data_IF_333447086268
#
_entry.id   IF_333447086268
#
_cell.length_a   1.000
_cell.length_b   1.000
_cell.length_c   1.000
_cell.angle_alpha   90.00
_cell.angle_beta   90.00
_cell.angle_gamma   90.00
#
_symmetry.space_group_name_H-M   'P 1'
#
loop_
_entity.id
_entity.type
_entity.pdbx_description
1 polymer ?
#
# COMPACT_ATOMS: atom_id res chain seq x y z
N UNK A 1 32.33 15.95 -31.83
CA UNK A 1 31.43 14.47 -31.30
C UNK A 1 32.26 13.93 -30.25
N UNK A 2 31.57 13.50 -29.36
CA UNK A 2 31.81 13.24 -28.22
C UNK A 2 31.87 11.56 -27.77
N UNK A 3 32.16 10.82 -27.49
CA UNK A 3 31.87 9.13 -27.72
C UNK A 3 30.77 9.35 -26.03
N UNK A 4 30.15 8.47 -26.56
CA UNK A 4 28.71 7.45 -25.16
C UNK A 4 29.89 7.11 -24.52
N UNK A 5 30.24 7.18 -23.35
CA UNK A 5 30.71 5.98 -22.15
C UNK A 5 29.23 4.81 -22.38
N UNK A 6 29.73 3.91 -22.86
CA UNK A 6 29.42 2.36 -22.76
C UNK A 6 29.67 2.37 -20.96
N UNK A 7 28.52 2.40 -20.14
CA UNK A 7 28.96 1.79 -19.20
C UNK A 7 29.38 0.05 -19.22
N UNK A 8 30.72 0.16 -18.95
CA UNK A 8 31.22 -1.11 -18.33
C UNK A 8 30.59 -2.01 -17.52
N UNK A 9 29.25 -3.03 -17.79
CA UNK A 9 29.11 -3.79 -16.60
C UNK A 9 29.75 -4.79 -16.89
N UNK A 10 30.45 -4.50 -15.58
CA UNK A 10 31.56 -5.90 -15.09
C UNK A 10 30.90 -7.04 -14.86
N UNK A 11 31.55 -7.95 -15.81
CA UNK A 11 30.55 -9.33 -15.79
C UNK A 11 32.12 -9.77 -14.10
N UNK A 12 31.20 -9.78 -13.43
CA UNK A 12 31.66 -10.46 -11.61
C UNK A 12 31.18 -11.84 -12.20
N UNK A 13 32.13 -12.47 -12.13
CA UNK A 13 32.30 -14.22 -12.25
C UNK A 13 31.64 -14.96 -11.50
N UNK A 14 31.36 -16.13 -12.35
CA UNK A 14 30.86 -18.01 -11.90
C UNK A 14 30.50 -17.90 -10.83
N UNK A 15 29.21 -18.13 -10.78
CA UNK A 15 27.97 -19.03 -9.94
C UNK A 15 26.63 -19.01 -10.76
N UNK A 16 26.15 -20.04 -10.61
CA UNK A 16 25.13 -20.51 -10.86
C UNK A 16 23.79 -19.42 -10.01
N UNK A 17 24.32 -17.87 -10.46
CA UNK A 17 23.02 -17.33 -9.68
C UNK A 17 22.30 -16.24 -10.66
N UNK A 18 20.74 -16.90 -10.82
CA UNK A 18 19.60 -16.37 -11.08
C UNK A 18 19.27 -14.54 -10.23
N UNK A 19 20.38 -14.40 -9.69
CA UNK A 19 20.14 -13.01 -8.73
C UNK A 19 21.60 -11.76 -9.65
N UNK A 20 21.37 -10.86 -9.45
CA UNK A 20 21.77 -9.54 -10.19
C UNK A 20 22.39 -8.49 -9.42
N UNK A 21 23.09 -7.97 -9.33
CA UNK A 21 23.50 -7.41 -7.92
C UNK A 21 24.17 -5.99 -8.66
N UNK A 22 23.94 -4.97 -8.46
CA UNK A 22 24.25 -3.87 -8.81
C UNK A 22 24.40 -2.67 -7.61
N UNK A 23 25.96 -2.41 -7.19
CA UNK A 23 26.53 -2.04 -5.88
C UNK A 23 27.67 -0.90 -6.10
N UNK A 24 27.62 -0.10 -4.87
CA UNK A 24 28.47 0.58 -5.19
C UNK A 24 29.07 1.31 -6.17
N UNK A 25 28.92 1.83 -7.24
CA UNK A 25 28.84 1.94 -8.54
C UNK A 25 29.01 3.39 -9.14
N UNK A 26 29.30 3.77 -9.80
CA UNK A 26 29.28 5.39 -9.87
C UNK A 26 28.46 5.77 -11.34
N UNK A 27 27.45 5.24 -12.06
CA UNK A 27 26.83 4.94 -12.63
C UNK A 27 25.56 5.76 -12.29
N UNK A 28 25.54 7.14 -13.33
CA UNK A 28 24.96 7.94 -13.04
C UNK A 28 23.22 7.94 -13.34
N UNK A 29 23.16 6.94 -14.52
CA UNK A 29 21.76 6.93 -15.10
C UNK A 29 21.67 5.13 -15.53
N UNK A 30 20.97 4.31 -14.86
CA UNK A 30 20.91 2.78 -15.29
C UNK A 30 20.22 3.23 -16.43
N UNK A 31 20.84 2.78 -18.02
CA UNK A 31 20.29 2.64 -19.17
C UNK A 31 19.28 2.01 -19.48
N UNK A 32 18.68 2.28 -20.93
CA UNK A 32 17.40 1.93 -21.63
C UNK A 32 17.61 0.14 -21.56
N UNK A 33 16.99 -0.37 -21.44
CA UNK A 33 17.28 -2.15 -21.71
C UNK A 33 18.57 -2.72 -20.92
N UNK A 34 19.04 -2.11 -20.22
CA UNK A 34 20.25 -2.43 -19.61
C UNK A 34 20.33 -4.18 -19.24
N UNK A 35 19.18 -4.91 -18.60
CA UNK A 35 18.91 -6.32 -18.23
C UNK A 35 18.01 -6.69 -19.16
N UNK A 36 17.50 -5.87 -20.05
CA UNK A 36 16.65 -6.99 -21.11
C UNK A 36 17.34 -8.19 -21.48
N UNK A 37 18.69 -8.70 -21.74
CA UNK A 37 18.92 -9.72 -21.95
C UNK A 37 18.82 -11.19 -20.98
N UNK A 38 18.65 -10.50 -20.11
CA UNK A 38 19.20 -11.15 -19.08
C UNK A 38 17.74 -12.05 -18.24
N UNK A 39 17.20 -13.01 -19.50
CA UNK A 39 16.01 -13.82 -19.32
C UNK A 39 15.77 -14.57 -18.05
N UNK A 40 17.06 -15.50 -17.77
CA UNK A 40 17.15 -16.57 -16.44
C UNK A 40 16.89 -15.58 -14.93
N UNK A 41 17.36 -14.47 -14.73
CA UNK A 41 17.09 -13.87 -13.93
C UNK A 41 16.13 -14.01 -13.08
N UNK A 42 16.04 -14.12 -11.90
CA UNK A 42 15.04 -14.42 -10.51
C UNK A 42 15.17 -13.15 -9.92
N UNK A 43 16.30 -12.66 -9.81
CA UNK A 43 16.15 -11.81 -8.72
C UNK A 43 17.12 -9.78 -8.99
N UNK A 44 16.72 -8.96 -9.24
CA UNK A 44 17.86 -8.20 -9.26
C UNK A 44 17.87 -7.00 -8.05
N UNK A 45 18.98 -6.45 -7.65
CA UNK A 45 19.39 -5.98 -6.47
C UNK A 45 19.89 -4.59 -7.08
N UNK A 46 19.28 -3.41 -7.19
CA UNK A 46 20.21 -1.95 -7.11
C UNK A 46 20.15 -1.57 -6.00
N UNK A 47 21.66 -1.10 -5.39
CA UNK A 47 21.93 -1.02 -4.03
C UNK A 47 23.03 0.36 -3.80
N UNK A 48 22.83 0.85 -2.47
CA UNK A 48 23.87 1.85 -2.46
C UNK A 48 24.44 2.16 -3.65
N UNK A 49 23.66 3.08 -4.82
CA UNK A 49 24.71 3.38 -5.77
C UNK A 49 24.53 5.10 -5.44
N UNK A 50 25.44 5.79 -4.69
CA UNK A 50 25.33 7.18 -4.64
C UNK A 50 25.34 7.98 -5.72
N UNK A 51 25.29 7.71 -6.71
CA UNK A 51 25.65 8.59 -8.03
C UNK A 51 24.58 8.60 -8.74
N UNK A 52 23.64 7.55 -8.54
CA UNK A 52 22.40 6.68 -9.41
C UNK A 52 21.97 8.16 -9.10
N UNK A 53 21.21 9.03 -10.72
CA UNK A 53 20.14 9.87 -11.06
C UNK A 53 18.76 9.62 -11.06
N UNK A 54 18.98 8.75 -12.31
CA UNK A 54 18.13 8.31 -13.26
C UNK A 54 17.73 6.98 -13.69
N UNK A 55 16.59 6.17 -13.64
CA UNK A 55 16.53 4.76 -14.37
C UNK A 55 15.72 5.41 -15.75
N UNK A 56 16.59 4.70 -16.73
CA UNK A 56 15.92 5.09 -18.28
C UNK A 56 14.71 3.58 -18.32
N UNK A 57 13.59 4.04 -19.48
CA UNK A 57 12.48 3.23 -19.90
C UNK A 57 13.01 1.74 -20.38
N UNK A 58 12.58 0.61 -20.02
CA UNK A 58 12.47 -0.65 -19.98
C UNK A 58 13.89 -1.01 -19.48
N UNK A 59 14.24 -0.34 -18.62
CA UNK A 59 15.79 -0.96 -17.75
C UNK A 59 15.47 -2.21 -17.76
N UNK A 60 14.35 -2.74 -16.68
CA UNK A 60 13.38 -4.07 -16.37
C UNK A 60 12.80 -4.22 -17.26
N UNK A 61 12.68 -4.93 -18.49
CA UNK A 61 11.52 -4.93 -19.60
C UNK A 61 11.81 -6.57 -19.71
N UNK A 62 10.93 -7.69 -19.67
CA UNK A 62 10.49 -8.27 -20.36
C UNK A 62 11.48 -10.02 -19.93
N UNK A 63 11.52 -9.32 -18.40
CA UNK A 63 12.34 -10.88 -17.52
C UNK A 63 10.93 -11.81 -16.64
N UNK A 64 10.83 -12.61 -17.93
CA UNK A 64 9.76 -13.65 -17.46
C UNK A 64 9.51 -14.62 -16.53
N UNK A 65 10.98 -14.85 -15.70
CA UNK A 65 11.47 -15.29 -14.47
C UNK A 65 11.59 -14.31 -13.43
N UNK A 66 11.69 -13.45 -13.48
CA UNK A 66 11.98 -12.20 -12.50
C UNK A 66 11.45 -12.43 -11.38
N UNK A 67 11.14 -12.42 -10.22
CA UNK A 67 10.37 -12.58 -9.20
C UNK A 67 11.16 -11.16 -8.14
N UNK A 68 12.04 -10.73 -7.90
CA UNK A 68 12.49 -9.85 -7.10
C UNK A 68 13.23 -8.59 -7.67
N UNK A 69 12.52 -7.57 -7.84
CA UNK A 69 13.32 -6.32 -7.55
C UNK A 69 13.86 -5.66 -6.44
N UNK A 70 14.89 -5.02 -6.07
CA UNK A 70 15.06 -4.56 -4.86
C UNK A 70 16.44 -3.10 -5.66
N UNK A 71 15.49 -2.16 -5.42
CA UNK A 71 16.00 -0.77 -5.27
C UNK A 71 16.49 -0.08 -4.17
N UNK A 72 17.60 0.44 -3.34
CA UNK A 72 17.75 0.67 -2.22
C UNK A 72 18.81 1.45 -2.10
N UNK A 73 18.73 2.44 -0.99
CA UNK A 73 20.27 3.28 -0.82
C UNK A 73 20.47 4.32 -1.82
N UNK A 74 20.13 4.87 -2.72
CA UNK A 74 20.21 4.94 -4.02
C UNK A 74 19.39 6.57 -4.32
N UNK A 75 20.13 7.71 -3.04
CA UNK A 75 19.32 8.37 -2.31
C UNK A 75 19.42 9.84 -3.61
N UNK A 76 20.44 9.75 -4.42
CA UNK A 76 20.27 10.73 -5.38
C UNK A 76 19.67 10.48 -6.62
N UNK A 77 18.49 9.16 -6.81
CA UNK A 77 17.73 8.80 -7.49
C UNK A 77 16.39 9.48 -7.43
N UNK A 78 16.16 10.24 -8.64
CA UNK A 78 15.35 11.13 -8.63
C UNK A 78 13.92 11.03 -9.27
N UNK A 79 14.28 10.53 -10.52
CA UNK A 79 13.08 9.99 -11.38
C UNK A 79 13.65 8.71 -11.91
N UNK A 80 12.74 7.78 -12.06
CA UNK A 80 12.50 6.99 -13.25
C UNK A 80 11.38 6.79 -14.75
N UNK A 81 11.89 6.66 -15.16
CA UNK A 81 11.29 6.99 -17.15
C UNK A 81 10.17 5.96 -16.78
N UNK A 82 9.09 6.35 -17.55
CA UNK A 82 7.85 5.69 -18.34
C UNK A 82 8.08 4.27 -18.69
N UNK A 83 7.73 3.26 -18.21
CA UNK A 83 8.11 1.70 -19.18
C UNK A 83 9.16 1.26 -17.92
N UNK A 84 9.63 1.72 -16.95
CA UNK A 84 10.68 1.66 -16.53
C UNK A 84 10.66 -0.36 -15.97
N UNK A 85 9.28 -0.65 -15.74
CA UNK A 85 8.90 -1.80 -15.39
C UNK A 85 8.40 -2.37 -16.93
N UNK A 86 8.67 -3.40 -17.41
CA UNK A 86 7.65 -3.68 -18.04
C UNK A 86 7.69 -4.94 -18.90
N UNK A 87 6.83 -5.91 -18.38
CA UNK A 87 6.25 -7.30 -18.96
C UNK A 87 6.95 -8.26 -18.25
N UNK A 88 6.59 -8.41 -16.43
CA UNK A 88 7.46 -8.60 -15.60
C UNK A 88 6.25 -9.77 -14.77
N UNK A 89 5.60 -10.57 -15.58
CA UNK A 89 4.53 -11.66 -14.79
C UNK A 89 4.83 -12.66 -13.85
N UNK A 90 6.06 -12.92 -13.56
CA UNK A 90 6.35 -13.65 -12.10
C UNK A 90 7.04 -12.98 -10.89
N UNK A 91 7.07 -11.18 -11.36
CA UNK A 91 7.26 -10.19 -9.91
C UNK A 91 6.51 -10.51 -9.00
N UNK A 92 6.92 -10.82 -7.64
CA UNK A 92 6.52 -11.06 -6.71
C UNK A 92 6.85 -9.85 -5.33
N UNK A 93 8.29 -9.68 -5.28
CA UNK A 93 8.48 -8.71 -4.76
C UNK A 93 8.98 -7.32 -5.42
N UNK A 94 8.88 -6.01 -4.85
CA UNK A 94 9.64 -5.08 -5.79
C UNK A 94 9.43 -3.58 -4.21
N UNK A 95 10.75 -3.73 -3.91
CA UNK A 95 11.19 -2.70 -3.14
C UNK A 95 11.62 -1.64 -3.24
N UNK A 96 11.50 -0.79 -2.94
CA UNK A 96 12.06 0.62 -3.47
C UNK A 96 12.00 1.57 -1.92
N UNK A 97 13.37 1.64 -1.79
CA UNK A 97 13.96 2.65 0.02
C UNK A 97 14.99 3.49 -0.08
N UNK A 98 14.69 4.31 0.57
CA UNK A 98 15.61 5.29 1.13
C UNK A 98 16.74 6.31 -0.83
N UNK A 99 15.70 6.58 -1.50
CA UNK A 99 15.93 6.93 -2.93
C UNK A 99 15.47 8.62 -2.60
N UNK A 100 16.12 9.22 -3.78
CA UNK A 100 15.50 10.78 -3.53
C UNK A 100 14.16 11.05 -4.56
N UNK A 101 13.18 10.13 -4.88
CA UNK A 101 12.33 9.98 -5.93
C UNK A 101 11.55 11.10 -5.32
N UNK A 102 10.67 11.83 -5.91
CA UNK A 102 9.70 12.70 -5.87
C UNK A 102 8.54 11.70 -6.07
N UNK A 103 8.38 11.09 -6.71
CA UNK A 103 6.65 10.55 -7.45
C UNK A 103 6.79 9.14 -7.17
N UNK A 104 5.79 8.18 -7.10
CA UNK A 104 5.74 6.99 -7.46
C UNK A 104 6.57 6.78 -9.15
N UNK A 105 6.54 5.40 -9.54
CA UNK A 105 7.78 5.10 -10.63
C UNK A 105 5.96 4.69 -11.31
N UNK A 106 5.63 4.34 -12.29
CA UNK A 106 4.80 3.85 -13.54
C UNK A 106 5.11 2.39 -13.30
N UNK A 107 3.82 1.87 -13.24
CA UNK A 107 3.59 0.37 -13.21
C UNK A 107 2.43 -0.37 -14.04
N UNK A 108 1.87 0.85 -14.71
CA UNK A 108 1.01 0.62 -16.03
C UNK A 108 1.34 -0.62 -16.17
N UNK A 109 2.61 -0.93 -16.90
CA UNK A 109 3.15 -1.79 -17.99
C UNK A 109 3.62 -3.41 -16.89
N UNK A 110 3.71 -3.35 -15.58
CA UNK A 110 4.84 -4.09 -15.06
C UNK A 110 3.65 -5.43 -14.97
N UNK A 111 2.25 -5.63 -15.20
CA UNK A 111 1.26 -6.65 -15.20
C UNK A 111 1.93 -8.42 -14.61
N UNK A 112 2.15 -8.35 -13.45
CA UNK A 112 2.62 -9.38 -12.61
C UNK A 112 1.00 -10.36 -12.84
N UNK A 113 1.68 -11.92 -12.55
CA UNK A 113 0.46 -12.41 -12.27
C UNK A 113 0.68 -13.43 -11.17
N UNK A 114 1.53 -12.93 -10.51
CA UNK A 114 2.36 -13.70 -9.31
C UNK A 114 1.56 -13.90 -8.26
N UNK A 115 1.22 -14.95 -7.50
CA UNK A 115 0.58 -15.14 -5.98
C UNK A 115 1.54 -14.26 -5.36
N UNK A 116 1.15 -13.66 -4.17
CA UNK A 116 1.36 -13.06 -2.84
C UNK A 116 2.13 -11.85 -3.21
N UNK A 117 1.94 -10.87 -3.99
CA UNK A 117 2.79 -9.78 -4.33
C UNK A 117 2.62 -8.92 -3.51
N UNK A 118 3.99 -8.07 -3.22
CA UNK A 118 4.38 -7.29 -2.25
C UNK A 118 4.69 -5.90 -2.73
N UNK A 119 4.48 -5.42 -2.39
CA UNK A 119 5.33 -3.99 -2.69
C UNK A 119 5.15 -3.27 -1.54
N UNK A 120 6.80 -2.68 -1.26
CA UNK A 120 7.33 -2.29 -0.42
C UNK A 120 8.38 -0.84 -0.93
N UNK A 121 7.62 0.54 -0.28
CA UNK A 121 7.95 1.74 -0.55
C UNK A 121 8.36 1.95 1.12
N UNK A 122 9.19 1.92 1.56
CA UNK A 122 9.79 2.79 2.89
C UNK A 122 11.40 3.44 2.77
N UNK A 123 10.96 4.77 3.34
CA UNK A 123 12.27 5.61 3.98
C UNK A 123 12.03 6.59 2.59
N UNK A 124 11.26 6.89 1.43
CA UNK A 124 11.13 7.88 0.48
C UNK A 124 10.50 8.86 0.78
N UNK A 125 11.59 10.38 1.27
CA UNK A 125 10.97 11.49 1.63
C UNK A 125 10.18 12.24 0.94
N UNK A 126 10.45 12.22 -0.26
CA UNK A 126 10.43 12.94 -1.20
C UNK A 126 8.88 13.02 -2.03
N UNK A 127 8.40 11.74 -1.70
CA UNK A 127 7.22 11.25 -2.21
C UNK A 127 6.18 11.34 -1.22
N UNK A 128 5.66 12.62 -1.70
CA UNK A 128 4.71 14.06 -1.39
C UNK A 128 2.96 13.13 -1.47
N UNK A 129 2.39 12.99 -2.65
CA UNK A 129 1.09 12.52 -3.06
C UNK A 129 1.19 10.83 -3.99
N UNK A 130 0.04 10.31 -3.31
CA UNK A 130 -0.56 8.94 -3.96
C UNK A 130 -1.46 9.87 -4.89
N UNK A 131 -1.14 9.64 -6.44
CA UNK A 131 -2.18 10.25 -7.02
C UNK A 131 -3.14 9.19 -7.50
N UNK A 132 -3.95 9.72 -8.24
CA UNK A 132 -4.83 8.67 -9.24
C UNK A 132 -4.52 7.73 -9.48
N UNK A 133 -4.96 6.07 -9.53
CA UNK A 133 -4.62 5.14 -10.32
C UNK A 133 -3.04 4.69 -10.24
N UNK A 134 -2.55 5.39 -8.73
CA UNK A 134 -1.30 4.71 -8.84
C UNK A 134 -0.46 3.85 -9.26
N UNK A 135 -0.99 2.59 -8.38
CA UNK A 135 -1.02 1.35 -9.06
C UNK A 135 -1.73 0.23 -9.81
N UNK A 136 -2.20 1.13 -10.56
CA UNK A 136 -2.80 0.37 -11.98
C UNK A 136 -1.91 -0.06 -12.96
N UNK A 137 -1.81 -0.78 -12.96
CA UNK A 137 -0.93 -2.36 -13.64
C UNK A 137 0.07 -3.21 -13.26
N UNK A 138 0.23 -2.52 -11.87
CA UNK A 138 1.23 -3.59 -10.83
C UNK A 138 1.20 -4.90 -10.89
N UNK A 139 -0.11 -5.43 -10.44
CA UNK A 139 -0.37 -6.62 -11.03
C UNK A 139 -1.78 -7.21 -10.77
N UNK A 140 -2.16 -8.08 -11.50
CA UNK A 140 -3.37 -8.93 -11.66
C UNK A 140 -3.96 -9.64 -10.73
N UNK A 141 -3.25 -10.16 -9.76
CA UNK A 141 -3.72 -10.48 -8.69
C UNK A 141 -4.23 -9.76 -7.15
N UNK A 142 -3.86 -10.18 -6.54
CA UNK A 142 -3.77 -9.34 -5.06
C UNK A 142 -2.84 -9.18 -4.65
N UNK A 143 -2.49 -7.69 -4.04
CA UNK A 143 -1.29 -7.33 -3.23
C UNK A 143 -1.46 -7.55 -2.02
N UNK A 144 -0.94 -8.57 -1.83
CA UNK A 144 -0.67 -9.30 0.09
C UNK A 144 -0.29 -8.16 0.71
N UNK A 145 0.51 -7.32 0.04
CA UNK A 145 1.06 -6.58 1.24
C UNK A 145 1.62 -5.12 0.64
N UNK A 146 1.03 -4.01 0.60
CA UNK A 146 1.45 -2.58 0.15
C UNK A 146 1.90 -1.90 0.98
N UNK A 147 2.87 -1.64 0.96
CA UNK A 147 3.64 -1.20 2.53
C UNK A 147 4.33 0.22 1.85
N UNK A 148 4.03 1.50 2.08
CA UNK A 148 3.96 3.02 1.97
C UNK A 148 4.47 3.59 3.42
N UNK A 149 5.37 3.08 3.90
CA UNK A 149 6.04 3.16 5.29
C UNK A 149 6.98 3.99 5.47
N UNK A 150 6.64 5.49 6.24
CA UNK A 150 7.79 6.20 6.59
C UNK A 150 8.73 7.02 5.15
N UNK A 151 7.22 6.84 4.11
CA UNK A 151 7.63 8.52 3.10
C UNK A 151 7.43 9.72 3.86
N UNK A 152 7.37 10.92 2.58
CA UNK A 152 6.91 11.95 2.84
C UNK A 152 5.43 12.12 2.48
N UNK A 153 4.72 11.29 2.30
CA UNK A 153 3.14 11.54 1.89
C UNK A 153 2.35 11.86 2.83
N UNK A 154 1.76 13.01 2.07
CA UNK A 154 0.92 13.92 2.72
C UNK A 154 -0.80 13.74 2.22
N UNK A 155 -0.65 13.44 1.20
CA UNK A 155 -1.90 13.33 0.52
C UNK A 155 -2.45 12.43 -0.36
N UNK A 156 -3.67 11.33 -0.29
CA UNK A 156 -3.44 10.30 -1.19
C UNK A 156 -4.95 10.45 -1.92
N UNK A 157 -4.96 10.84 -3.27
CA UNK A 157 -6.13 11.14 -3.97
C UNK A 157 -7.53 10.23 -4.24
N UNK A 158 -8.41 10.46 -4.85
CA UNK A 158 -9.51 10.34 -5.12
C UNK A 158 -9.32 9.04 -6.61
N UNK A 159 -9.40 7.88 -6.02
CA UNK A 159 -8.92 6.84 -6.83
C UNK A 159 -7.74 6.68 -6.74
N UNK A 160 -6.72 6.99 -5.80
CA UNK A 160 -5.59 6.31 -5.63
C UNK A 160 -5.40 4.69 -6.02
N UNK A 161 -6.24 3.70 -5.86
CA UNK A 161 -5.93 2.80 -5.14
C UNK A 161 -6.83 1.59 -6.46
N UNK A 162 -7.36 2.15 -7.56
CA UNK A 162 -8.36 2.07 -8.61
C UNK A 162 -8.17 0.65 -9.39
N UNK A 163 -8.77 -0.12 -9.25
CA UNK A 163 -8.31 -1.08 -10.18
C UNK A 163 -7.67 -2.16 -9.60
N UNK A 164 -7.34 -2.24 -8.10
CA UNK A 164 -6.05 -2.92 -7.57
C UNK A 164 -7.19 -3.87 -6.27
N UNK A 165 -6.44 -5.10 -6.03
CA UNK A 165 -6.97 -5.59 -4.81
C UNK A 165 -5.79 -6.12 -3.66
N UNK A 166 -6.16 -4.94 -2.60
CA UNK A 166 -5.19 -5.51 -1.43
C UNK A 166 -5.44 -6.07 -0.31
N UNK A 167 -4.90 -6.70 0.46
CA UNK A 167 -5.32 -7.47 1.38
C UNK A 167 -4.77 -6.65 2.40
N UNK A 168 -3.13 -6.02 2.80
CA UNK A 168 -3.17 -5.32 3.47
C UNK A 168 -2.03 -3.76 3.42
N UNK A 169 -2.58 -2.83 3.84
CA UNK A 169 -2.16 -1.37 3.49
C UNK A 169 -1.44 -0.71 4.59
N UNK A 170 -0.31 -0.73 4.80
CA UNK A 170 0.50 -0.13 5.62
C UNK A 170 0.81 1.32 5.06
N UNK A 171 0.09 2.29 5.80
CA UNK A 171 0.57 4.05 6.05
C UNK A 171 1.46 4.52 6.67
N UNK A 172 1.92 3.68 7.99
CA UNK A 172 2.51 4.02 8.77
C UNK A 172 3.56 5.04 9.07
N UNK A 173 3.96 5.93 9.86
CA UNK A 173 4.82 6.51 9.83
C UNK A 173 4.92 7.87 8.74
N UNK A 174 3.71 7.67 7.92
CA UNK A 174 4.05 9.05 7.25
C UNK A 174 3.57 10.29 8.14
N UNK A 175 4.07 10.98 8.85
CA UNK A 175 4.22 12.15 9.83
C UNK A 175 3.52 12.95 9.39
N UNK A 176 3.06 13.70 8.19
CA UNK A 176 2.54 14.54 7.30
C UNK A 176 0.75 14.41 6.85
N UNK A 177 0.65 12.99 6.57
CA UNK A 177 -0.20 12.38 6.08
C UNK A 177 -1.41 13.39 6.59
N UNK A 178 -1.88 14.06 6.59
CA UNK A 178 -3.45 14.77 7.03
C UNK A 178 -4.95 14.42 6.10
N UNK A 179 -5.04 13.82 4.72
CA UNK A 179 -6.17 14.05 4.45
C UNK A 179 -5.96 12.56 2.88
N UNK A 180 -6.91 11.29 3.67
CA UNK A 180 -7.26 10.49 2.70
C UNK A 180 -8.51 11.01 2.07
N UNK A 181 -8.49 10.74 0.73
CA UNK A 181 -9.88 11.22 -0.26
C UNK A 181 -10.98 10.10 0.58
N UNK A 182 -12.18 10.47 0.34
CA UNK A 182 -13.22 9.28 0.67
C UNK A 182 -13.24 8.17 -0.18
N UNK A 183 -12.99 9.05 -1.37
CA UNK A 183 -13.32 8.32 -2.82
C UNK A 183 -11.83 7.60 -3.02
N UNK A 184 -10.66 7.38 -2.26
CA UNK A 184 -9.66 7.10 -2.64
C UNK A 184 -9.67 5.41 -3.22
N UNK A 185 -10.05 4.74 -2.77
CA UNK A 185 -10.58 3.24 -2.79
C UNK A 185 -11.84 2.78 -4.08
N UNK A 186 -12.34 3.76 -4.21
CA UNK A 186 -12.91 3.43 -5.40
C UNK A 186 -12.59 3.02 -6.38
N UNK A 187 -13.24 1.57 -6.72
CA UNK A 187 -12.81 0.77 -7.92
C UNK A 187 -11.56 -0.34 -6.94
N UNK A 188 -11.57 -0.39 -5.74
CA UNK A 188 -10.28 -1.36 -5.16
C UNK A 188 -10.76 -2.37 -4.65
N UNK A 189 -10.68 -3.80 -3.93
CA UNK A 189 -11.13 -4.38 -3.18
C UNK A 189 -10.27 -4.41 -1.85
N UNK A 190 -11.00 -4.47 -0.88
CA UNK A 190 -10.08 -4.61 0.48
C UNK A 190 -9.81 -2.65 0.58
N UNK A 191 -8.88 -2.84 1.63
CA UNK A 191 -8.15 -3.45 2.68
C UNK A 191 -8.85 -4.33 3.60
N UNK A 192 -8.01 -5.52 3.95
CA UNK A 192 -8.82 -6.08 5.10
C UNK A 192 -8.01 -5.59 6.25
N UNK A 193 -6.36 -5.28 6.08
CA UNK A 193 -6.33 -4.55 7.53
C UNK A 193 -5.19 -3.68 7.11
N UNK A 194 -5.86 -2.11 7.83
CA UNK A 194 -4.94 -0.79 7.79
C UNK A 194 -4.42 -0.30 8.56
N UNK A 195 -3.46 -0.04 8.50
CA UNK A 195 -2.19 0.75 9.70
C UNK A 195 -1.84 2.17 9.18
N UNK A 196 -2.20 2.70 9.68
CA UNK A 196 -2.09 4.38 10.00
C UNK A 196 -1.93 5.19 10.79
N UNK A 197 -1.07 4.32 11.72
CA UNK A 197 -0.36 4.61 13.03
C UNK A 197 1.15 5.69 12.56
N UNK A 198 1.30 6.21 13.32
CA UNK A 198 2.01 8.02 13.88
C UNK A 198 1.87 8.84 12.29
N UNK A 199 0.32 8.84 12.07
CA UNK A 199 0.38 9.67 10.80
C UNK A 199 -0.39 10.88 11.15
N UNK A 200 -1.29 11.75 10.66
CA UNK A 200 -2.00 13.19 11.00
C UNK A 200 -3.13 13.02 10.20
N UNK A 201 -3.99 11.93 10.22
CA UNK A 201 -5.43 11.83 9.43
C UNK A 201 -6.24 12.14 10.51
N UNK A 202 -7.18 13.01 9.93
CA UNK A 202 -8.35 13.27 10.98
C UNK A 202 -9.96 12.77 10.90
N UNK A 203 -9.66 11.84 9.93
CA UNK A 203 -11.19 11.20 9.75
C UNK A 203 -10.78 9.63 8.41
N UNK A 204 -11.24 8.89 8.66
CA UNK A 204 -10.85 7.37 8.22
C UNK A 204 -11.68 7.74 6.86
N UNK A 205 -11.61 7.16 5.68
CA UNK A 205 -12.51 7.09 4.13
C UNK A 205 -13.00 6.00 4.61
N UNK A 206 -14.61 6.34 4.51
CA UNK A 206 -15.48 5.88 4.58
C UNK A 206 -15.61 3.56 3.89
N UNK A 207 -15.49 4.24 2.60
CA UNK A 207 -15.91 3.21 1.57
C UNK A 207 -15.32 1.72 1.69
N UNK A 208 -14.02 1.75 2.30
CA UNK A 208 -13.39 0.90 2.50
C UNK A 208 -13.31 0.37 4.27
N UNK A 209 -14.29 0.98 4.76
CA UNK A 209 -14.21 0.37 6.49
C UNK A 209 -15.31 -0.81 6.58
N UNK A 210 -16.29 -1.23 5.58
CA UNK A 210 -16.90 -2.49 5.42
C UNK A 210 -16.44 -4.07 5.43
N UNK A 211 -15.40 -3.66 5.09
CA UNK A 211 -14.63 -5.04 4.56
C UNK A 211 -13.71 -4.71 5.88
N UNK A 212 -12.46 -3.80 6.58
CA UNK A 212 -11.86 -4.13 7.40
C UNK A 212 -11.67 -4.97 8.47
N UNK A 213 -11.08 -5.91 8.88
CA UNK A 213 -10.81 -6.56 9.58
C UNK A 213 -9.99 -6.64 11.02
N UNK A 214 -8.85 -5.66 10.41
CA UNK A 214 -7.92 -5.15 11.38
C UNK A 214 -7.51 -3.78 11.41
N UNK A 215 -8.08 -2.74 12.03
CA UNK A 215 -7.73 -1.18 12.31
C UNK A 215 -6.47 -1.37 13.19
N UNK A 216 -4.99 -0.48 12.74
CA UNK A 216 -4.03 -0.25 13.58
C UNK A 216 -4.09 1.30 13.53
N UNK A 217 -4.17 2.04 14.17
CA UNK A 217 -4.38 3.69 14.54
C UNK A 217 -3.55 4.62 15.64
N UNK A 218 -2.36 3.80 15.90
CA UNK A 218 -1.70 4.06 16.76
C UNK A 218 -0.60 5.19 16.97
N UNK A 219 -0.98 5.95 17.86
CA UNK A 219 -0.28 7.58 17.85
C UNK A 219 -0.75 8.28 16.89
N UNK A 220 -1.89 7.91 16.43
CA UNK A 220 -2.85 9.01 15.58
C UNK A 220 -3.47 10.20 16.28
N UNK A 221 -2.92 10.87 16.95
CA UNK A 221 -3.84 11.90 18.14
C UNK A 221 -4.92 12.91 17.27
N UNK A 222 -4.24 13.26 15.77
CA UNK A 222 -5.41 13.87 14.92
C UNK A 222 -6.87 12.88 14.65
N UNK A 223 -6.64 11.95 14.78
CA UNK A 223 -8.13 11.31 14.50
C UNK A 223 -8.39 11.29 15.85
N UNK A 224 -8.89 11.96 16.20
CA UNK A 224 -9.95 12.30 17.49
C UNK A 224 -11.83 11.70 17.55
N UNK A 225 -12.09 11.40 16.11
CA UNK A 225 -13.40 10.66 16.20
C UNK A 225 -13.38 9.60 15.41
N UNK A 226 -13.83 8.69 15.28
CA UNK A 226 -14.14 7.58 14.75
C UNK A 226 -15.96 7.75 13.92
N UNK A 227 -15.84 7.44 12.71
CA UNK A 227 -17.18 7.57 11.47
C UNK A 227 -18.22 6.29 12.76
N UNK A 228 -19.20 6.43 11.79
CA UNK A 228 -20.42 5.45 12.75
C UNK A 228 -19.79 3.93 12.50
N UNK A 229 -19.88 3.55 13.94
CA UNK A 229 -19.49 2.04 14.00
C UNK A 229 -20.43 1.23 13.16
N UNK A 230 -21.29 1.16 12.83
CA UNK A 230 -22.03 0.07 12.27
C UNK A 230 -21.07 -0.04 10.43
N UNK A 231 -20.21 0.78 10.25
CA UNK A 231 -19.61 0.64 8.94
C UNK A 231 -18.57 -0.12 9.10
N UNK A 232 -18.15 -0.67 10.44
CA UNK A 232 -17.68 -1.47 10.95
C UNK A 232 -17.69 -2.97 10.62
N UNK A 233 -18.54 -3.58 9.58
CA UNK A 233 -19.23 -4.56 9.69
C UNK A 233 -18.74 -5.50 9.87
N UNK A 234 -16.91 -5.76 9.51
CA UNK A 234 -15.89 -7.22 9.42
C UNK A 234 -14.74 -7.04 10.64
N UNK A 235 -15.05 -5.68 11.40
CA UNK A 235 -13.32 -5.44 12.20
C UNK A 235 -14.05 -6.33 12.92
N UNK A 236 -12.62 -6.91 13.71
CA UNK A 236 -12.76 -7.87 14.50
C UNK A 236 -11.63 -7.58 15.90
N UNK A 237 -10.57 -6.44 15.29
CA UNK A 237 -9.85 -6.18 15.97
C UNK A 237 -9.51 -4.53 15.57
N UNK A 238 -9.49 -3.76 16.50
CA UNK A 238 -8.82 -2.46 16.56
C UNK A 238 -7.50 -2.08 17.74
N UNK A 239 -6.79 -1.65 17.10
CA UNK A 239 -5.30 -0.91 17.82
C UNK A 239 -5.54 0.22 17.91
N UNK A 240 -6.08 1.28 18.86
CA UNK A 240 -6.66 2.61 18.92
C UNK A 240 -5.58 3.65 19.44
N UNK A 241 -5.44 4.90 19.11
CA UNK A 241 -4.57 5.61 20.03
C UNK A 241 -5.75 6.26 21.69
N UNK A 242 -6.99 6.58 21.61
CA UNK A 242 -8.06 6.93 22.26
C UNK A 242 -8.68 5.51 23.33
N UNK A 243 -8.65 5.12 24.10
CA UNK A 243 -8.92 4.43 24.99
C UNK A 243 -10.86 4.92 25.04
N UNK A 244 -10.99 5.93 24.82
CA UNK A 244 -12.68 6.01 24.45
C UNK A 244 -12.79 5.20 23.26
N UNK A 245 -12.30 5.52 22.22
CA UNK A 245 -12.98 4.34 21.11
C UNK A 245 -12.88 3.26 21.23
N UNK A 246 -12.31 2.51 21.92
CA UNK A 246 -12.15 0.90 22.86
C UNK A 246 -13.42 0.86 23.15
N UNK A 247 -13.55 1.89 24.20
CA UNK A 247 -15.19 1.79 25.09
C UNK A 247 -16.38 1.93 24.13
N UNK A 248 -16.11 2.94 23.06
CA UNK A 248 -17.30 3.06 22.56
C UNK A 248 -17.59 1.51 21.53
N UNK A 249 -16.54 1.19 20.56
CA UNK A 249 -16.21 -0.38 20.02
C UNK A 249 -16.88 -1.63 21.00
N UNK A 250 -16.57 -1.76 22.61
CA UNK A 250 -17.41 -2.58 23.73
C UNK A 250 -18.44 -2.10 24.00
N UNK A 251 -19.06 -1.17 24.49
CA UNK A 251 -20.82 -0.62 24.14
C UNK A 251 -21.27 -0.72 23.23
N UNK A 252 -20.82 -0.90 21.76
CA UNK A 252 -21.24 -1.08 20.82
C UNK A 252 -22.21 -2.98 20.72
N UNK A 253 -20.88 -3.22 21.18
CA UNK A 253 -20.95 -4.73 20.64
C UNK A 253 -21.72 -5.22 21.71
N UNK A 254 -22.11 -5.21 22.64
CA UNK A 254 -22.84 -4.80 24.40
C UNK A 254 -24.10 -4.64 23.75
N UNK A 255 -24.59 -3.39 23.20
CA UNK A 255 -25.98 -3.07 22.82
C UNK A 255 -26.41 -4.58 21.64
N UNK A 256 -25.29 -4.33 20.92
CA UNK A 256 -25.84 -6.08 19.65
C UNK A 256 -26.40 -6.83 20.27
N UNK A 257 -25.24 -7.52 21.61
CA UNK A 257 -25.82 -8.90 22.15
C UNK A 257 -26.48 -8.56 23.12
N UNK A 258 -26.92 -7.43 23.69
CA UNK A 258 -28.50 -7.62 24.80
C UNK A 258 -29.66 -7.23 23.84
N UNK A 259 -29.98 -8.40 23.14
CA UNK A 259 -31.49 -8.45 23.01
C UNK A 259 -31.92 -8.36 24.35
N UNK A 260 -32.75 -7.42 24.60
CA UNK A 260 -33.62 -7.20 25.82
C UNK A 260 -34.58 -8.63 25.65
N UNK A 261 -34.73 -9.01 26.72
CA UNK A 261 -35.21 -10.56 26.74
C UNK A 261 -36.76 -10.17 26.45
N UNK A 262 -37.42 -9.44 26.82
CA UNK A 262 -38.64 -8.77 26.27
C UNK A 262 -38.87 -8.73 25.32
N UNK A 263 -37.73 -8.13 23.75
CA UNK A 263 -37.74 -8.03 22.39
C UNK A 263 -38.43 -9.83 22.05
N UNK A 264 -38.06 -10.82 22.44
CA UNK A 264 -38.34 -12.02 22.02
C UNK A 264 -39.62 -12.45 21.95
N UNK A 265 -40.81 -11.49 22.98
CA UNK A 265 -42.40 -11.60 23.28
C UNK A 265 -42.59 -10.31 21.80
N UNK A 266 -43.57 -11.09 20.96
CA UNK A 266 -43.94 -10.48 19.70
C UNK A 266 -45.32 -9.56 20.00
N UNK A 267 -45.91 -9.43 21.39
CA UNK A 267 -46.79 -8.75 22.02
C UNK A 267 -46.16 -7.09 22.36
N UNK A 268 -44.37 -7.28 23.13
CA UNK A 268 -44.38 -5.84 23.44
C UNK A 268 -44.41 -4.96 22.10
N UNK A 269 -44.02 -4.92 21.06
CA UNK A 269 -43.89 -3.37 20.07
C UNK A 269 -45.24 -3.18 19.92
N UNK A 270 -46.49 -3.75 20.44
CA UNK A 270 -47.73 -3.03 20.54
C UNK A 270 -48.32 -2.19 21.61
N UNK A 271 -47.92 -3.50 23.17
CA UNK A 271 -47.68 -2.56 24.19
C UNK A 271 -46.80 -1.86 25.01
N UNK A 272 -45.43 -1.81 24.47
CA UNK A 272 -44.72 -0.70 24.83
C UNK A 272 -43.53 -0.19 23.97
N UNK A 273 -44.33 0.30 22.89
CA UNK A 273 -43.77 0.73 21.57
C UNK A 273 -42.38 1.43 21.32
N UNK A 274 -42.63 2.27 22.87
CA UNK A 274 -41.24 3.57 23.13
C UNK A 274 -39.80 2.41 23.43
N UNK A 275 -40.23 1.37 24.39
CA UNK A 275 -39.43 0.43 24.63
C UNK A 275 -38.75 -0.30 23.69
N UNK A 276 -39.65 -0.78 22.11
CA UNK A 276 -39.74 -1.61 21.28
C UNK A 276 -38.38 -0.95 20.82
N UNK A 277 -38.97 0.48 20.14
CA UNK A 277 -38.27 1.57 19.26
C UNK A 277 -36.47 1.49 19.84
N UNK A 278 -36.28 1.73 21.23
CA UNK A 278 -35.40 2.02 21.65
C UNK A 278 -34.32 0.55 21.94
N UNK A 279 -35.20 -0.43 22.27
CA UNK A 279 -34.05 -1.63 22.45
C UNK A 279 -34.51 -2.91 21.93
N UNK A 280 -35.25 -2.69 21.27
CA UNK A 280 -35.49 -4.09 20.10
C UNK A 280 -34.86 -3.78 18.46
N UNK A 281 -35.27 -2.38 17.69
CA UNK A 281 -35.12 -1.75 16.39
C UNK A 281 -33.96 -2.22 15.73
N UNK A 282 -32.15 -2.11 16.69
CA UNK A 282 -31.03 -2.15 15.91
C UNK A 282 -30.45 -3.61 16.41
N UNK A 283 -31.38 -4.51 16.91
CA UNK A 283 -30.93 -5.82 16.69
C UNK A 283 -31.19 -6.60 15.34
N UNK A 284 -29.80 -6.62 14.61
CA UNK A 284 -30.30 -7.29 13.33
C UNK A 284 -29.75 -8.66 13.68
N UNK A 285 -31.03 -9.64 13.44
CA UNK A 285 -30.78 -11.05 13.18
C UNK A 285 -29.87 -11.69 12.76
#
# INVERSE_FOLDING_TARGET
>A
MPDRGHAVISRLCCGINYAREIKLTQIIIFPYRAMSSLHDLKRIMVSENGALQRIEAYAFANLTKLEEITITKSKNLVSMDRDTFWGLPKLRYLTISNTGLTVLPDFSNVQSAAFEFLFDLEDNMHIEVIRSNAFAGLTSGTITELRLTKNGITEVERNAFNGTKIEKLFLMGNQQLKHIDNHAFLGAEGPLVLDISRTAISSLPENMLRRLKLLIATSVYSLRWLPNLEIFAELTQANLTYPSHCCAFKNFKKNKSEKNHLCNDSTIRNQEPYFFEEHCKDVIE
#
